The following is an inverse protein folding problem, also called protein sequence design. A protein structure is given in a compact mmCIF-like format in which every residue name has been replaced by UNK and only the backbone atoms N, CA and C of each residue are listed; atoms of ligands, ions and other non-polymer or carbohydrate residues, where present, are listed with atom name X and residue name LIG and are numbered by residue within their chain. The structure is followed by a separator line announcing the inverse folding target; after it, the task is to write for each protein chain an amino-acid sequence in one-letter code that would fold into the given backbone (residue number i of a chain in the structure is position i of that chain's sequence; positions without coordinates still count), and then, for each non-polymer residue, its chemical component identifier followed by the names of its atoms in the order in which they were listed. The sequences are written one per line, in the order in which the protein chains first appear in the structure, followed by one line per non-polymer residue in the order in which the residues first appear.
data_IF_396293463546
#
_entry.id   IF_396293463546
#
_cell.length_a   1.000
_cell.length_b   1.000
_cell.length_c   1.000
_cell.angle_alpha   90.00
_cell.angle_beta   90.00
_cell.angle_gamma   90.00
#
_symmetry.space_group_name_H-M   'P 1'
#
loop_
_entity.id
_entity.type
_entity.pdbx_description
1 polymer ?
#
# COMPACT_ATOMS: atom_id res chain seq x y z
N UNK A 1 -13.49 -23.34 -4.30
CA UNK A 1 -14.62 -22.50 -4.69
C UNK A 1 -14.27 -22.10 -6.18
N UNK A 2 -14.07 -22.63 -6.96
CA UNK A 2 -13.35 -22.70 -8.53
C UNK A 2 -14.49 -22.01 -9.20
N UNK A 3 -13.35 -20.52 -9.83
CA UNK A 3 -13.96 -19.61 -10.28
C UNK A 3 -13.83 -20.05 -12.37
N UNK A 4 -15.18 -20.42 -12.93
CA UNK A 4 -14.84 -20.98 -14.37
C UNK A 4 -14.71 -19.64 -15.18
N UNK A 5 -13.57 -20.67 -15.59
CA UNK A 5 -12.47 -20.31 -16.58
C UNK A 5 -13.19 -20.13 -17.90
N UNK A 6 -14.83 -20.36 -18.04
CA UNK A 6 -15.40 -20.59 -19.71
C UNK A 6 -15.58 -19.21 -19.88
N UNK A 7 -15.75 -17.97 -19.04
CA UNK A 7 -15.99 -16.85 -19.63
C UNK A 7 -15.14 -16.00 -20.38
N UNK A 8 -13.44 -15.81 -20.42
CA UNK A 8 -12.59 -15.44 -21.06
C UNK A 8 -12.67 -15.95 -22.64
N UNK A 9 -12.93 -16.76 -23.20
CA UNK A 9 -12.75 -17.56 -24.30
C UNK A 9 -13.64 -17.01 -25.18
N UNK A 10 -15.50 -16.78 -24.66
CA UNK A 10 -16.47 -16.49 -25.62
C UNK A 10 -16.48 -14.88 -25.75
N UNK A 11 -15.63 -13.98 -24.65
CA UNK A 11 -15.49 -12.53 -24.71
C UNK A 11 -14.05 -11.86 -25.60
N UNK A 12 -13.07 -13.21 -25.78
CA UNK A 12 -11.96 -13.18 -26.67
C UNK A 12 -12.48 -13.44 -28.57
N UNK A 13 -13.46 -14.30 -28.52
CA UNK A 13 -13.95 -14.40 -30.06
C UNK A 13 -14.50 -13.05 -30.49
N UNK A 14 -15.19 -12.38 -29.66
CA UNK A 14 -16.56 -11.23 -30.52
C UNK A 14 -15.36 -10.18 -30.30
N UNK A 15 -14.50 -9.94 -29.70
CA UNK A 15 -13.40 -8.89 -29.42
C UNK A 15 -12.49 -8.88 -31.36
N UNK A 16 -12.04 -10.41 -31.92
CA UNK A 16 -11.22 -10.52 -33.17
C UNK A 16 -12.16 -9.92 -33.93
N UNK A 17 -13.11 -10.44 -33.86
CA UNK A 17 -14.51 -10.59 -34.89
C UNK A 17 -16.00 -9.56 -34.97
N UNK A 18 -16.09 -9.24 -33.95
CA UNK A 18 -16.84 -8.34 -34.27
C UNK A 18 -17.65 -7.19 -35.10
N UNK A 19 -15.97 -6.43 -35.40
CA UNK A 19 -16.51 -5.63 -36.31
C UNK A 19 -17.02 -5.75 -37.64
N UNK A 20 -16.14 -7.60 -37.95
CA UNK A 20 -16.35 -8.19 -39.47
C UNK A 20 -18.05 -8.47 -39.63
N UNK A 21 -18.43 -9.06 -37.97
CA UNK A 21 -19.29 -9.69 -38.45
C UNK A 21 -20.56 -8.13 -38.59
N UNK A 22 -20.45 -7.22 -37.60
CA UNK A 22 -20.96 -6.15 -38.11
C UNK A 22 -21.53 -5.40 -39.38
N UNK A 23 -20.22 -5.77 -40.12
CA UNK A 23 -20.19 -5.23 -41.49
C UNK A 23 -20.62 -6.23 -42.45
N UNK A 24 -20.45 -7.19 -42.35
CA UNK A 24 -20.79 -8.31 -42.99
C UNK A 24 -22.63 -8.56 -43.03
N UNK A 25 -22.72 -7.98 -41.55
CA UNK A 25 -24.41 -8.02 -41.50
C UNK A 25 -25.17 -7.02 -42.49
N UNK A 26 -24.28 -5.34 -41.86
CA UNK A 26 -24.79 -4.55 -42.75
C UNK A 26 -24.37 -4.52 -44.08
N UNK A 27 -23.77 -5.31 -44.92
CA UNK A 27 -23.34 -5.59 -46.45
C UNK A 27 -25.16 -6.52 -46.68
N UNK A 28 -25.33 -7.38 -45.51
CA UNK A 28 -26.46 -8.07 -45.72
C UNK A 28 -27.79 -7.66 -46.13
N UNK A 29 -28.13 -6.10 -45.89
CA UNK A 29 -29.03 -5.51 -45.33
C UNK A 29 -29.59 -5.83 -44.02
N UNK A 30 -29.03 -6.91 -42.96
CA UNK A 30 -29.20 -7.02 -41.30
C UNK A 30 -29.13 -5.93 -40.23
N UNK A 31 -29.81 -4.71 -40.76
CA UNK A 31 -29.21 -3.57 -39.92
C UNK A 31 -29.32 -3.62 -38.47
N UNK A 32 -30.51 -3.93 -38.39
CA UNK A 32 -30.84 -4.31 -36.68
C UNK A 32 -29.92 -5.66 -36.10
N UNK A 33 -29.52 -6.78 -36.75
CA UNK A 33 -28.51 -7.41 -36.03
C UNK A 33 -26.87 -6.27 -36.31
N UNK A 34 -26.45 -5.70 -37.38
CA UNK A 34 -25.39 -4.92 -37.17
C UNK A 34 -25.49 -3.60 -36.10
N UNK A 35 -26.62 -3.02 -35.85
CA UNK A 35 -26.65 -2.19 -34.65
C UNK A 35 -26.45 -2.78 -33.48
N UNK A 36 -27.07 -4.07 -33.12
CA UNK A 36 -26.88 -4.96 -31.80
C UNK A 36 -25.41 -5.17 -31.49
N UNK A 37 -24.56 -5.71 -32.51
CA UNK A 37 -23.47 -6.48 -32.71
C UNK A 37 -23.13 -4.93 -31.97
N UNK A 38 -22.69 -3.69 -32.31
CA UNK A 38 -22.16 -2.45 -32.57
C UNK A 38 -22.38 -1.92 -31.16
N UNK A 39 -23.44 -2.02 -30.52
CA UNK A 39 -23.62 -2.15 -29.27
C UNK A 39 -23.18 -2.71 -28.28
N UNK A 40 -23.50 -3.89 -28.45
CA UNK A 40 -22.31 -4.68 -27.72
C UNK A 40 -20.89 -4.38 -27.55
N UNK A 41 -20.05 -4.20 -28.52
CA UNK A 41 -18.97 -3.70 -28.75
C UNK A 41 -18.60 -2.45 -28.12
N UNK A 42 -19.46 -1.85 -28.17
CA UNK A 42 -19.49 -0.25 -27.02
C UNK A 42 -19.82 -0.38 -26.11
N UNK A 43 -20.76 -1.62 -25.23
CA UNK A 43 -21.06 -1.99 -23.67
C UNK A 43 -19.44 -2.61 -23.31
N UNK A 44 -18.79 -3.15 -23.91
CA UNK A 44 -17.63 -4.12 -23.92
C UNK A 44 -16.62 -2.78 -23.56
N UNK A 45 -15.99 -2.49 -24.76
CA UNK A 45 -15.39 -1.33 -24.93
C UNK A 45 -15.43 -0.50 -23.52
N UNK A 46 -16.62 -0.04 -23.35
CA UNK A 46 -17.13 1.09 -21.80
C UNK A 46 -16.00 -0.18 -20.68
N UNK A 47 -16.78 -0.90 -20.46
CA UNK A 47 -16.26 -2.27 -19.57
C UNK A 47 -14.79 -2.22 -19.32
N UNK A 48 -13.95 -2.69 -20.45
CA UNK A 48 -13.04 -2.14 -20.64
C UNK A 48 -11.98 -1.45 -20.22
N UNK A 49 -12.35 0.35 -20.47
CA UNK A 49 -11.92 1.43 -20.12
C UNK A 49 -11.87 1.53 -18.66
N UNK A 50 -13.09 1.19 -18.12
CA UNK A 50 -13.67 1.28 -17.00
C UNK A 50 -12.21 0.23 -16.14
N UNK A 51 -12.16 -0.87 -16.34
CA UNK A 51 -11.21 -1.75 -15.58
C UNK A 51 -10.05 -1.11 -15.75
N UNK A 52 -9.66 -0.71 -17.15
CA UNK A 52 -8.10 -0.14 -17.37
C UNK A 52 -7.92 0.92 -16.54
N UNK A 53 -9.12 1.51 -16.15
CA UNK A 53 -9.01 3.19 -15.40
C UNK A 53 -8.46 2.40 -13.99
N UNK A 54 -9.36 1.30 -13.14
CA UNK A 54 -9.44 1.24 -11.62
C UNK A 54 -7.87 0.15 -11.69
N UNK A 55 -7.69 -0.34 -12.23
CA UNK A 55 -5.69 -0.52 -12.51
C UNK A 55 -5.25 0.07 -12.73
N UNK A 56 -4.93 1.24 -13.51
CA UNK A 56 -4.31 2.26 -13.41
C UNK A 56 -4.25 2.93 -11.97
N UNK A 57 -5.17 3.09 -11.64
CA UNK A 57 -5.55 4.05 -10.46
C UNK A 57 -5.01 2.94 -9.38
N UNK A 58 -5.25 1.62 -9.25
CA UNK A 58 -4.28 0.44 -8.15
C UNK A 58 -3.36 0.77 -8.17
N UNK A 59 -2.50 0.58 -9.44
CA UNK A 59 -0.82 0.88 -9.98
C UNK A 59 -0.13 1.77 -9.44
N UNK A 60 -1.05 3.11 -9.36
CA UNK A 60 -0.73 4.34 -9.27
C UNK A 60 -0.24 4.40 -7.56
N UNK A 61 -1.79 3.90 -7.10
CA UNK A 61 -1.25 3.91 -5.40
C UNK A 61 -0.36 3.23 -4.89
N UNK A 62 -0.01 2.48 -5.24
CA UNK A 62 1.10 1.06 -5.00
C UNK A 62 2.42 1.93 -5.66
N UNK A 63 2.66 2.53 -6.70
CA UNK A 63 3.85 3.20 -6.78
C UNK A 63 3.88 4.76 -5.42
N UNK A 64 3.37 4.90 -5.57
CA UNK A 64 3.30 6.05 -4.49
C UNK A 64 3.71 5.72 -3.07
N UNK A 65 3.06 4.64 -2.52
CA UNK A 65 3.15 3.94 -1.24
C UNK A 65 5.06 3.45 -1.20
N UNK A 66 5.28 3.05 -2.51
CA UNK A 66 6.95 2.42 -3.18
C UNK A 66 7.87 3.70 -2.74
N UNK A 67 7.34 4.63 -3.77
CA UNK A 67 8.57 5.98 -3.67
C UNK A 67 8.74 6.40 -2.01
N UNK A 68 7.37 6.37 -1.42
CA UNK A 68 7.09 6.78 -0.13
C UNK A 68 8.14 6.26 0.87
N UNK A 69 8.13 4.70 0.25
CA UNK A 69 8.86 3.88 1.44
C UNK A 69 10.30 3.85 0.66
N UNK A 70 10.94 4.41 -0.22
CA UNK A 70 12.02 4.08 -0.31
C UNK A 70 12.75 5.86 -0.18
N UNK A 71 11.86 7.07 -0.07
CA UNK A 71 12.02 8.17 0.20
C UNK A 71 12.59 7.84 2.32
N UNK A 72 12.07 6.68 2.61
CA UNK A 72 12.45 6.72 4.31
C UNK A 72 13.90 6.26 4.88
N UNK A 73 14.31 6.98 5.62
CA UNK A 73 15.73 6.50 6.03
C UNK A 73 15.37 6.40 7.58
N UNK A 74 15.88 5.53 8.55
CA UNK A 74 15.73 4.69 9.58
C UNK A 74 17.07 5.58 10.11
N UNK A 75 16.96 5.49 11.46
CA UNK A 75 18.22 5.84 12.46
C UNK A 75 18.48 5.14 12.93
N UNK A 76 17.99 4.27 13.61
CA UNK A 76 18.12 3.23 14.36
C UNK A 76 16.78 3.37 15.80
N UNK A 77 16.02 4.43 15.83
CA UNK A 77 14.83 4.59 16.53
C UNK A 77 13.74 5.55 16.33
N UNK A 78 13.94 5.99 15.16
CA UNK A 78 12.71 7.19 14.41
C UNK A 78 13.45 7.13 12.66
N UNK A 79 12.19 7.74 12.14
CA UNK A 79 11.83 7.42 10.50
C UNK A 79 12.44 8.77 10.01
N UNK A 80 13.05 9.12 9.20
CA UNK A 80 13.38 10.37 8.59
C UNK A 80 12.78 10.36 7.01
N UNK A 81 12.15 11.27 6.55
CA UNK A 81 12.40 11.58 4.62
C UNK A 81 13.00 12.48 4.12
N UNK A 82 13.82 11.77 3.31
CA UNK A 82 14.57 12.36 2.12
C UNK A 82 14.09 13.06 1.55
N UNK A 83 14.23 14.48 1.46
CA UNK A 83 12.90 15.54 0.11
C UNK A 83 14.42 15.90 -0.69
N UNK A 84 13.87 17.00 -1.45
CA UNK A 84 15.15 17.67 -1.91
C UNK A 84 15.36 18.56 -1.56
N UNK A 85 14.78 19.42 -0.43
CA UNK A 85 14.90 20.44 0.65
C UNK A 85 15.80 19.95 1.68
N UNK A 86 16.54 18.53 1.92
CA UNK A 86 16.74 17.57 2.83
C UNK A 86 16.26 16.30 3.78
N UNK A 87 16.28 16.29 4.96
CA UNK A 87 15.52 15.43 5.89
C UNK A 87 14.71 15.98 6.29
N UNK A 88 13.32 15.79 6.48
CA UNK A 88 12.08 16.19 6.64
C UNK A 88 11.77 15.15 7.92
N UNK A 89 11.37 15.38 9.11
CA UNK A 89 10.89 14.18 10.06
C UNK A 89 11.49 15.33 11.48
N UNK A 90 11.78 14.19 12.76
CA UNK A 90 11.67 12.80 12.85
C UNK A 90 10.26 12.43 12.79
N UNK A 91 9.97 10.57 12.47
CA UNK A 91 8.58 10.20 12.93
C UNK A 91 8.31 8.84 13.32
N UNK A 92 7.54 8.80 14.15
CA UNK A 92 7.09 7.79 14.70
C UNK A 92 8.02 5.98 14.02
N UNK A 93 8.42 5.70 14.83
CA UNK A 93 8.72 3.93 13.80
C UNK A 93 7.74 3.56 14.61
N UNK A 94 6.89 3.26 15.60
CA UNK A 94 5.84 2.51 16.49
C UNK A 94 4.49 2.46 15.57
N UNK A 95 4.01 4.40 15.17
CA UNK A 95 3.28 3.78 14.14
C UNK A 95 3.03 3.84 13.21
N UNK A 96 4.36 3.73 12.77
CA UNK A 96 4.54 3.71 11.13
C UNK A 96 4.57 2.21 10.65
N UNK A 97 5.22 1.42 11.27
CA UNK A 97 5.48 -0.11 11.26
C UNK A 97 4.20 -0.74 11.59
N UNK A 98 3.20 -0.37 12.94
CA UNK A 98 2.14 -1.03 13.11
C UNK A 98 1.09 -0.95 11.87
N UNK A 99 1.36 0.51 12.00
CA UNK A 99 -0.42 0.97 11.15
C UNK A 99 -0.04 1.92 9.92
N UNK A 100 1.21 1.98 9.24
CA UNK A 100 1.57 2.32 7.71
C UNK A 100 1.23 3.94 8.07
N UNK A 101 0.75 4.61 9.52
CA UNK A 101 1.28 5.93 9.64
C UNK A 101 2.75 6.54 9.82
N UNK A 102 2.64 7.77 9.20
CA UNK A 102 3.43 8.74 9.76
C UNK A 102 2.97 9.56 10.35
N UNK A 103 3.31 9.57 11.77
CA UNK A 103 3.18 10.52 12.76
C UNK A 103 4.15 11.68 12.73
N UNK A 104 4.63 12.70 13.08
CA UNK A 104 5.29 13.40 13.21
C UNK A 104 5.54 13.23 14.82
N UNK A 105 7.11 13.37 15.21
CA UNK A 105 7.60 13.26 16.66
C UNK A 105 7.09 14.67 17.10
N UNK A 106 6.76 14.99 18.36
CA UNK A 106 6.97 16.13 19.31
C UNK A 106 8.12 16.81 19.62
N UNK A 107 8.84 17.71 19.28
CA UNK A 107 9.42 17.97 20.03
C UNK A 107 9.57 18.45 21.89
N UNK A 108 10.14 17.96 22.80
CA UNK A 108 10.32 18.18 24.43
C UNK A 108 11.81 18.40 24.29
N UNK A 109 11.88 19.50 25.48
CA UNK A 109 12.82 19.55 25.92
C UNK A 109 14.05 18.50 26.34
N UNK A 110 13.94 17.11 26.48
CA UNK A 110 14.74 16.18 26.65
C UNK A 110 15.01 14.76 25.57
N UNK A 111 13.42 15.21 25.03
CA UNK A 111 12.86 13.67 24.42
C UNK A 111 12.18 14.59 23.25
N UNK A 112 11.68 13.34 22.16
CA UNK A 112 10.58 13.39 21.01
C UNK A 112 9.55 13.17 21.97
N UNK A 113 8.40 13.28 21.53
CA UNK A 113 6.93 12.45 21.94
C UNK A 113 5.62 12.07 20.42
N UNK A 114 5.51 11.10 20.51
CA UNK A 114 4.54 10.52 19.83
C UNK A 114 3.08 11.40 19.91
N UNK A 115 1.98 11.75 19.35
CA UNK A 115 0.71 12.20 20.09
C UNK A 115 0.09 11.05 19.56
N UNK A 116 0.40 10.33 18.52
CA UNK A 116 -0.63 8.83 18.01
C UNK A 116 -0.36 7.76 19.24
N UNK A 117 0.82 7.22 18.69
CA UNK A 117 0.84 6.32 20.43
C UNK A 117 1.27 6.76 21.61
N UNK A 118 1.56 7.81 22.06
CA UNK A 118 2.34 8.26 23.22
C UNK A 118 3.47 8.31 23.79
N UNK A 119 4.71 7.24 22.80
CA UNK A 119 5.60 6.97 22.79
C UNK A 119 7.01 7.88 22.92
N UNK A 120 7.95 7.96 23.50
CA UNK A 120 9.01 8.99 23.99
C UNK A 120 9.91 8.25 23.20
N UNK A 121 10.84 9.15 22.71
CA UNK A 121 12.19 8.92 21.51
C UNK A 121 13.22 10.11 22.41
N UNK A 122 14.31 9.50 22.84
CA UNK A 122 15.63 9.99 23.88
C UNK A 122 16.15 10.64 22.50
N UNK A 123 16.53 12.34 22.68
CA UNK A 123 17.09 13.20 21.37
C UNK A 123 18.81 12.38 22.11
N UNK A 124 19.18 12.34 20.60
CA UNK A 124 20.83 11.84 20.17
C UNK A 124 21.67 12.99 20.47
N UNK A 125 22.54 13.35 21.84
CA UNK A 125 23.29 14.41 22.17
C UNK A 125 22.99 14.80 23.34
N UNK A 126 22.24 14.35 24.32
CA UNK A 126 22.29 14.70 25.62
C UNK A 126 22.70 13.32 26.32
N UNK A 127 24.13 13.58 27.03
CA UNK A 127 24.81 13.26 27.61
C UNK A 127 23.90 12.48 29.29
N UNK A 128 23.63 11.08 29.39
CA UNK A 128 23.19 10.52 30.20
C UNK A 128 23.87 10.87 31.21
N UNK A 129 23.81 11.76 32.28
CA UNK A 129 24.57 12.25 33.51
C UNK A 129 24.29 10.81 34.14
N UNK A 130 25.33 9.63 34.24
CA UNK A 130 25.61 8.45 35.20
C UNK A 130 24.38 8.48 36.15
N UNK A 131 23.70 7.99 36.18
CA UNK A 131 22.98 7.80 37.51
C UNK A 131 23.51 6.53 38.06
N UNK A 132 24.19 7.27 39.15
CA UNK A 132 24.96 6.43 40.29
C UNK A 132 24.14 5.53 40.39
N UNK A 133 24.83 4.08 40.87
CA UNK A 133 24.30 2.44 41.34
C UNK A 133 23.44 3.19 42.76
N UNK A 134 22.80 2.99 42.44
CA UNK A 134 21.72 2.41 43.96
C UNK A 134 20.79 1.57 43.69
N UNK A 135 21.09 0.59 44.50
CA UNK A 135 20.71 -0.84 44.98
C UNK A 135 19.47 -0.61 44.94
N UNK A 136 18.42 -1.16 44.61
CA UNK A 136 16.78 -1.34 45.44
C UNK A 136 15.92 -2.45 44.03
N UNK A 137 15.77 -3.45 45.09
CA UNK A 137 15.00 -4.36 45.25
C UNK A 137 14.79 -5.48 43.45
N UNK A 138 15.41 -6.82 43.81
CA UNK A 138 14.35 -7.89 43.21
C UNK A 138 12.88 -7.46 42.92
N UNK A 139 13.10 -8.05 41.54
CA UNK A 139 11.33 -8.49 41.14
C UNK A 139 12.06 -10.00 40.66
N UNK A 140 10.78 -10.64 41.32
CA UNK A 140 10.70 -11.98 40.40
C UNK A 140 10.51 -11.78 39.00
N UNK A 141 11.79 -12.47 38.10
CA UNK A 141 12.12 -12.85 36.67
C UNK A 141 10.80 -13.93 36.33
N UNK A 142 9.92 -13.59 35.62
CA UNK A 142 8.67 -14.75 35.63
C UNK A 142 8.33 -14.10 34.02
N UNK A 143 8.51 -14.46 32.92
CA UNK A 143 7.66 -14.24 32.02
C UNK A 143 9.00 -13.81 30.63
N UNK A 144 10.12 -14.60 30.50
CA UNK A 144 10.43 -14.57 28.71
C UNK A 144 9.63 -14.91 28.14
N UNK A 145 8.85 -14.16 27.39
CA UNK A 145 7.78 -14.73 26.74
C UNK A 145 9.26 -15.47 25.48
N UNK A 146 9.08 -16.42 25.05
CA UNK A 146 9.85 -17.47 24.16
C UNK A 146 9.30 -16.54 22.67
N UNK A 147 10.36 -16.26 21.90
CA UNK A 147 9.88 -16.16 20.30
C UNK A 147 8.99 -17.00 19.87
N UNK A 148 7.78 -16.99 19.56
CA UNK A 148 7.04 -17.90 18.96
C UNK A 148 7.79 -18.53 17.40
N UNK A 149 8.12 -19.69 17.05
CA UNK A 149 8.52 -20.00 15.52
C UNK A 149 7.38 -19.49 14.94
N UNK A 150 7.63 -18.55 13.90
CA UNK A 150 6.88 -18.52 12.56
C UNK A 150 7.77 -19.85 11.56
N UNK A 151 6.65 -20.88 11.29
CA UNK A 151 7.01 -22.23 10.73
C UNK A 151 6.92 -23.03 11.36
N UNK A 152 6.07 -23.63 12.14
CA UNK A 152 5.29 -24.86 12.02
C UNK A 152 5.41 -25.84 10.51
N UNK A 153 6.39 -26.65 10.42
CA UNK A 153 6.28 -27.78 9.08
C UNK A 153 4.91 -28.28 9.39
#
# INVERSE_FOLDING_TARGET
MIRTLEGGFMDSLIHAMGFKQALEAAKANRWEDAEEILKSLQEEYFALCEENRALKEQLTEVVEILDLSQSMRFDGRKYWLTTEDGEDGPFCQVCYDQTGTLVRLQEQKRHWQCKGCGNLFIKQGHPLEKAAATNRSRMPSQLVKNPIPLFVK
#
